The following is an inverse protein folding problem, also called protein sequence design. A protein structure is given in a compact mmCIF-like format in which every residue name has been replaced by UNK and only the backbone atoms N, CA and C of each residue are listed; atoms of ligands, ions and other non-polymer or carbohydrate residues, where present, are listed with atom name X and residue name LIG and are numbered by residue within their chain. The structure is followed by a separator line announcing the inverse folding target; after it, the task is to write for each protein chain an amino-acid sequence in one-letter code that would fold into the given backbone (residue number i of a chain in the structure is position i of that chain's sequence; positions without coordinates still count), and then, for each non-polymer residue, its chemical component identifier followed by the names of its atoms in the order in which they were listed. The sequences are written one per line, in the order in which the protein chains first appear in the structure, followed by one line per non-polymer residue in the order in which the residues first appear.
data_IF_990314543621
#
_entry.id   IF_990314543621
#
_cell.length_a   1.000
_cell.length_b   1.000
_cell.length_c   1.000
_cell.angle_alpha   90.00
_cell.angle_beta   90.00
_cell.angle_gamma   90.00
#
_symmetry.space_group_name_H-M   'P 1'
#
loop_
_entity.id
_entity.type
_entity.pdbx_description
1 polymer ?
#
# COMPACT_ATOMS: atom_id res chain seq x y z
N UNK A 1 -11.66 -21.36 -13.08
CA UNK A 1 -10.71 -22.03 -13.16
C UNK A 1 -10.67 -21.76 -14.69
N UNK A 2 -11.85 -22.06 -15.60
CA UNK A 2 -11.95 -22.56 -17.31
C UNK A 2 -11.92 -20.84 -17.88
N UNK A 3 -12.67 -20.00 -17.22
CA UNK A 3 -12.74 -18.30 -18.07
C UNK A 3 -11.68 -17.41 -17.46
N UNK A 4 -10.81 -18.10 -16.72
CA UNK A 4 -9.40 -17.94 -16.88
C UNK A 4 -8.00 -18.37 -17.78
N UNK A 5 -8.52 -19.85 -17.95
CA UNK A 5 -7.57 -20.62 -18.60
C UNK A 5 -8.10 -19.68 -20.30
N UNK A 6 -9.56 -19.75 -20.37
CA UNK A 6 -9.94 -19.10 -22.25
C UNK A 6 -8.95 -17.82 -22.38
N UNK A 7 -9.12 -16.83 -21.22
CA UNK A 7 -8.58 -15.67 -21.39
C UNK A 7 -7.26 -15.26 -21.07
N UNK A 8 -6.25 -16.28 -20.72
CA UNK A 8 -5.39 -16.39 -20.99
C UNK A 8 -4.80 -17.24 -22.31
N UNK A 9 -5.52 -17.19 -22.96
CA UNK A 9 -5.35 -18.27 -24.14
C UNK A 9 -4.76 -19.80 -24.14
N UNK A 10 -4.86 -20.65 -22.72
CA UNK A 10 -4.21 -21.78 -22.53
C UNK A 10 -5.14 -22.82 -22.16
N UNK A 11 -4.79 -23.96 -22.33
CA UNK A 11 -5.99 -25.33 -21.86
C UNK A 11 -6.14 -25.04 -20.47
N UNK A 12 -6.73 -25.20 -20.10
CA UNK A 12 -7.71 -25.83 -18.60
C UNK A 12 -6.46 -27.08 -18.03
N UNK A 13 -5.81 -27.84 -18.74
CA UNK A 13 -4.59 -28.75 -18.05
C UNK A 13 -3.71 -28.23 -18.35
N UNK A 14 -3.28 -26.87 -19.45
CA UNK A 14 -1.79 -26.41 -19.18
C UNK A 14 -2.22 -25.53 -18.07
N UNK A 15 -3.09 -25.41 -17.45
CA UNK A 15 -3.14 -24.23 -16.24
C UNK A 15 -2.87 -24.60 -14.95
N UNK A 16 -3.50 -25.88 -15.01
CA UNK A 16 -3.35 -27.15 -13.99
C UNK A 16 -1.53 -27.59 -13.70
N UNK A 17 -0.90 -27.38 -14.68
CA UNK A 17 0.69 -28.06 -15.11
C UNK A 17 1.04 -26.96 -14.04
N UNK A 18 1.02 -25.69 -13.86
CA UNK A 18 1.07 -24.48 -13.59
C UNK A 18 0.94 -24.23 -12.24
N UNK A 19 -0.11 -24.15 -12.20
CA UNK A 19 -1.59 -24.34 -10.67
C UNK A 19 -1.80 -25.36 -9.86
N UNK A 20 -1.17 -26.48 -9.16
CA UNK A 20 -2.18 -27.72 -9.20
C UNK A 20 -3.58 -27.58 -8.77
N UNK A 21 -3.30 -26.64 -7.74
CA UNK A 21 -5.05 -26.21 -7.56
C UNK A 21 -5.36 -24.78 -7.37
N UNK A 22 -6.82 -24.08 -7.15
CA UNK A 22 -7.54 -23.38 -7.15
C UNK A 22 -6.61 -21.90 -6.54
N UNK A 23 -6.19 -22.60 -5.34
CA UNK A 23 -5.53 -21.60 -4.16
C UNK A 23 -3.98 -21.18 -4.81
N UNK A 24 -3.25 -22.23 -5.15
CA UNK A 24 -2.06 -21.95 -5.93
C UNK A 24 -1.81 -21.11 -6.69
N UNK A 25 -2.77 -20.61 -7.50
CA UNK A 25 -3.20 -19.61 -8.70
C UNK A 25 -3.16 -18.33 -8.00
N UNK A 26 -4.21 -17.93 -7.28
CA UNK A 26 -4.93 -17.19 -6.46
C UNK A 26 -3.55 -16.71 -5.57
N UNK A 27 -3.12 -17.37 -4.59
CA UNK A 27 -1.51 -17.16 -3.96
C UNK A 27 -0.78 -16.36 -5.31
N UNK A 28 -0.54 -17.37 -6.44
CA UNK A 28 0.14 -16.14 -7.32
C UNK A 28 -0.38 -14.69 -7.86
N UNK A 29 -1.36 -14.76 -7.95
CA UNK A 29 -2.09 -13.64 -8.66
C UNK A 29 -1.61 -12.58 -7.23
N UNK A 30 -1.78 -12.67 -5.89
CA UNK A 30 -2.12 -12.10 -4.92
C UNK A 30 -0.46 -11.45 -4.97
N UNK A 31 0.54 -12.37 -4.78
CA UNK A 31 1.74 -12.29 -4.82
C UNK A 31 2.13 -11.24 -5.91
N UNK A 32 1.73 -11.51 -7.58
CA UNK A 32 2.17 -10.35 -8.37
C UNK A 32 1.76 -8.88 -8.07
N UNK A 33 0.06 -9.17 -7.31
CA UNK A 33 -0.24 -7.78 -6.85
C UNK A 33 0.36 -6.93 -6.03
N UNK A 34 0.80 -7.81 -4.87
CA UNK A 34 1.50 -6.96 -3.87
C UNK A 34 3.01 -6.96 -3.99
N UNK A 35 3.64 -7.20 -5.10
CA UNK A 35 5.01 -6.73 -5.73
C UNK A 35 4.53 -5.55 -6.09
N UNK A 36 3.62 -5.55 -7.56
CA UNK A 36 3.48 -4.36 -8.30
C UNK A 36 2.77 -2.71 -7.23
N UNK A 37 2.36 -3.39 -6.26
CA UNK A 37 1.79 -2.47 -5.37
C UNK A 37 3.08 -1.79 -4.78
N UNK A 38 4.10 -2.40 -4.07
CA UNK A 38 5.36 -2.68 -3.42
C UNK A 38 6.40 -1.67 -4.42
N UNK A 39 6.29 -1.85 -5.61
CA UNK A 39 7.25 -1.26 -6.76
C UNK A 39 6.93 -0.18 -6.77
N UNK A 40 5.10 0.45 -7.32
CA UNK A 40 4.91 1.83 -7.09
C UNK A 40 5.34 2.65 -5.84
N UNK A 41 4.72 2.20 -5.15
CA UNK A 41 5.04 2.38 -3.37
C UNK A 41 6.78 3.42 -3.17
N UNK A 42 7.73 1.79 -3.72
CA UNK A 42 9.37 2.20 -3.80
C UNK A 42 9.74 3.13 -5.24
N UNK A 43 9.12 3.13 -5.98
CA UNK A 43 9.26 4.22 -7.01
C UNK A 43 8.85 5.24 -6.63
N UNK A 44 7.56 5.73 -5.98
CA UNK A 44 7.14 7.54 -5.91
C UNK A 44 8.27 7.39 -4.08
N UNK A 45 8.30 6.84 -3.23
CA UNK A 45 9.72 7.51 -2.34
C UNK A 45 10.79 7.62 -2.96
N UNK A 46 11.06 7.05 -4.25
CA UNK A 46 12.47 7.36 -3.94
C UNK A 46 12.37 8.76 -5.49
N UNK A 47 11.22 8.67 -5.84
CA UNK A 47 10.82 10.21 -6.69
C UNK A 47 10.74 11.47 -5.25
N UNK A 48 10.28 11.19 -4.12
CA UNK A 48 9.94 12.29 -3.45
C UNK A 48 10.93 12.22 -2.31
N UNK A 49 12.30 11.70 -2.87
CA UNK A 49 13.21 11.94 -1.26
C UNK A 49 13.54 13.34 -0.96
N UNK A 50 13.69 13.84 -0.15
CA UNK A 50 14.81 15.19 0.29
C UNK A 50 13.22 16.37 -0.29
N UNK A 51 12.20 16.30 -0.55
CA UNK A 51 11.20 17.14 -0.66
C UNK A 51 10.79 17.23 1.34
N UNK A 52 9.71 18.33 1.07
CA UNK A 52 8.83 18.75 2.05
C UNK A 52 8.35 17.38 2.80
N UNK A 53 7.96 17.08 4.32
CA UNK A 53 7.47 15.64 4.44
C UNK A 53 6.03 15.88 4.47
N UNK A 54 5.46 17.19 4.58
CA UNK A 54 3.53 17.06 3.77
C UNK A 54 3.94 16.73 2.18
N UNK A 55 4.64 16.67 1.27
CA UNK A 55 5.11 16.33 -0.22
C UNK A 55 4.88 14.92 -0.26
N UNK A 56 5.94 14.28 0.64
CA UNK A 56 6.02 12.86 0.89
C UNK A 56 5.15 12.12 1.23
N UNK A 57 4.06 12.37 2.36
CA UNK A 57 3.15 11.88 3.26
C UNK A 57 1.54 11.83 1.62
N UNK A 58 1.71 12.93 0.81
CA UNK A 58 0.65 13.13 -0.13
C UNK A 58 0.74 12.26 -1.09
N UNK A 59 2.75 12.07 -1.44
CA UNK A 59 2.91 10.96 -2.62
C UNK A 59 2.15 9.65 -2.07
N UNK A 60 3.17 9.31 -0.86
CA UNK A 60 2.73 8.02 -0.41
C UNK A 60 0.95 7.50 -0.58
N UNK A 61 0.40 8.36 -0.35
CA UNK A 61 -1.56 8.02 0.22
C UNK A 61 -1.86 8.25 -1.31
N UNK A 62 -1.56 8.96 -1.99
CA UNK A 62 -2.02 9.05 -3.44
C UNK A 62 -1.48 7.57 -4.38
N UNK A 63 -0.44 7.60 -4.32
CA UNK A 63 0.23 6.48 -4.72
C UNK A 63 -0.43 5.26 -4.56
N UNK A 64 -0.60 4.96 -3.17
CA UNK A 64 -1.44 3.69 -2.79
C UNK A 64 -2.87 3.57 -3.01
N UNK A 65 -3.65 4.80 -2.86
CA UNK A 65 -4.64 5.03 -3.29
C UNK A 65 -4.78 4.43 -4.81
N UNK A 66 -4.08 5.27 -5.71
CA UNK A 66 -3.61 5.34 -7.51
C UNK A 66 -3.55 3.43 -7.47
N UNK A 67 -2.95 2.94 -6.72
CA UNK A 67 -2.43 1.42 -7.18
C UNK A 67 -3.77 0.44 -6.65
N UNK A 68 -4.31 0.78 -5.46
CA UNK A 68 -6.09 0.39 -4.98
C UNK A 68 -7.26 0.41 -6.34
N UNK A 69 -7.32 1.55 -6.42
CA UNK A 69 -8.10 1.97 -7.29
C UNK A 69 -8.37 1.91 -8.58
N UNK A 70 -7.07 1.81 -9.33
CA UNK A 70 -7.05 2.11 -10.59
C UNK A 70 -7.97 0.78 -11.50
N UNK A 71 -7.91 -0.41 -10.67
CA UNK A 71 -8.04 -1.92 -10.66
C UNK A 71 -9.19 -2.61 -9.65
N UNK A 72 -10.13 -1.51 -9.36
CA UNK A 72 -11.04 -2.03 -8.55
C UNK A 72 -11.33 -3.70 -8.25
N UNK A 73 -12.25 -3.62 -9.43
CA UNK A 73 -12.09 -5.12 -9.31
C UNK A 73 -11.15 -6.34 -9.06
N UNK A 74 -10.31 -6.11 -9.41
CA UNK A 74 -9.31 -6.82 -8.81
C UNK A 74 -8.65 -7.07 -7.54
N UNK A 75 -8.61 -5.55 -7.12
CA UNK A 75 -8.18 -5.39 -5.64
C UNK A 75 -9.46 -6.21 -4.98
N UNK A 76 -10.70 -5.75 -5.04
CA UNK A 76 -11.90 -6.42 -4.48
C UNK A 76 -12.10 -7.87 -4.36
N UNK A 77 -11.79 -8.68 -5.57
CA UNK A 77 -11.34 -10.12 -6.16
C UNK A 77 -10.15 -10.63 -4.85
N UNK A 78 -9.06 -10.31 -5.12
CA UNK A 78 -8.13 -10.28 -4.03
C UNK A 78 -8.06 -10.32 -2.84
N UNK A 79 -8.66 -9.34 -1.94
CA UNK A 79 -9.17 -9.25 -0.71
C UNK A 79 -10.20 -10.41 -0.25
N UNK A 80 -11.56 -10.83 -1.29
CA UNK A 80 -11.68 -11.77 -0.82
C UNK A 80 -11.31 -13.03 -0.93
N UNK A 81 -10.37 -13.01 -1.62
CA UNK A 81 -9.30 -14.60 -2.07
C UNK A 81 -8.81 -14.73 -0.64
N UNK A 82 -8.25 -13.39 -0.17
CA UNK A 82 -7.17 -13.23 0.82
C UNK A 82 -7.19 -14.07 1.75
N UNK A 83 -8.57 -13.99 2.74
CA UNK A 83 -9.52 -14.73 3.29
C UNK A 83 -9.52 -16.11 3.24
N UNK A 84 -9.45 -16.87 2.23
CA UNK A 84 -8.96 -18.30 1.94
C UNK A 84 -7.67 -18.54 2.14
N UNK A 85 -6.68 -17.85 1.80
CA UNK A 85 -5.35 -18.16 1.60
C UNK A 85 -4.30 -18.02 3.08
N UNK A 86 -3.63 -19.01 2.86
CA UNK A 86 -2.70 -18.72 3.75
C UNK A 86 -1.38 -17.64 3.17
N UNK A 87 -1.09 -15.81 3.71
CA UNK A 87 -0.83 -15.01 3.13
C UNK A 87 0.29 -14.69 4.24
N UNK A 88 0.24 -14.81 5.40
CA UNK A 88 0.89 -14.26 6.21
C UNK A 88 2.52 -13.59 5.39
N UNK A 89 3.32 -14.64 5.23
CA UNK A 89 4.75 -14.84 4.29
C UNK A 89 4.77 -13.26 2.97
N UNK A 90 3.55 -13.43 2.21
CA UNK A 90 3.03 -12.19 1.39
C UNK A 90 3.17 -11.10 2.25
N UNK A 91 2.33 -10.70 2.93
CA UNK A 91 2.16 -10.03 3.53
C UNK A 91 2.92 -9.07 4.51
N UNK A 92 3.41 -10.11 5.10
CA UNK A 92 4.75 -9.69 5.71
C UNK A 92 6.47 -9.20 4.54
N UNK A 93 6.31 -9.59 3.69
CA UNK A 93 7.45 -9.75 2.70
C UNK A 93 6.90 -7.99 1.76
N UNK A 94 6.01 -8.01 1.69
CA UNK A 94 5.58 -6.35 1.09
C UNK A 94 5.25 -5.61 2.55
N UNK A 95 5.01 -5.75 3.85
CA UNK A 95 5.44 -4.78 4.66
C UNK A 95 6.77 -4.17 4.92
N UNK A 96 7.85 -5.07 4.13
CA UNK A 96 8.90 -4.90 4.55
C UNK A 96 9.66 -4.20 3.73
N UNK A 97 9.44 -4.20 2.79
CA UNK A 97 9.69 -3.76 1.70
C UNK A 97 8.75 -2.09 1.33
N UNK A 98 7.97 -1.99 1.89
CA UNK A 98 7.25 -0.54 2.29
C UNK A 98 7.89 0.24 3.54
N UNK A 99 7.86 -0.63 4.37
CA UNK A 99 8.36 -0.33 6.16
C UNK A 99 9.92 0.82 5.05
N UNK A 100 10.78 -0.40 4.67
CA UNK A 100 12.17 0.15 3.88
C UNK A 100 11.85 1.50 3.05
N UNK A 101 11.26 1.61 2.35
CA UNK A 101 11.19 2.71 1.52
C UNK A 101 11.07 3.64 2.10
N UNK A 102 9.53 3.67 2.66
CA UNK A 102 9.04 4.65 3.32
C UNK A 102 10.08 5.45 4.63
N UNK A 103 10.80 4.42 5.07
CA UNK A 103 11.78 5.26 6.33
C UNK A 103 12.18 5.72 5.72
N UNK A 104 13.20 5.18 4.40
CA UNK A 104 14.43 5.65 3.64
C UNK A 104 13.83 7.28 3.14
N UNK A 105 12.73 7.47 2.69
CA UNK A 105 12.24 8.74 2.00
C UNK A 105 11.88 9.77 3.57
N UNK A 106 10.57 9.18 4.49
CA UNK A 106 11.02 10.21 5.09
C UNK A 106 12.42 10.84 5.94
N UNK A 107 13.23 9.82 5.93
CA UNK A 107 14.43 10.24 6.60
C UNK A 107 15.39 10.93 6.20
N UNK A 108 14.65 11.54 4.45
CA UNK A 108 15.75 12.51 3.85
C UNK A 108 14.85 14.19 3.91
N UNK A 109 13.70 13.92 4.68
CA UNK A 109 12.75 15.22 4.99
C UNK A 109 13.38 16.76 5.48
N UNK A 110 13.13 17.63 5.10
CA UNK A 110 14.30 19.07 5.34
C UNK A 110 14.01 19.26 6.69
N UNK A 111 12.29 19.42 6.52
CA UNK A 111 11.60 20.26 7.64
C UNK A 111 11.27 19.10 8.56
N UNK A 112 11.53 18.11 8.81
CA UNK A 112 10.76 17.45 9.95
C UNK A 112 11.81 15.98 10.37
N UNK A 113 11.80 15.34 12.10
CA UNK A 113 13.12 14.90 11.94
C UNK A 113 11.71 14.17 13.42
N UNK A 114 12.17 12.73 14.19
CA UNK A 114 10.97 12.44 14.70
C UNK A 114 12.04 11.02 15.29
N UNK A 115 11.61 11.40 16.61
CA UNK A 115 11.87 10.72 17.64
C UNK A 115 12.89 9.23 17.75
N UNK A 116 11.06 8.77 16.84
CA UNK A 116 11.32 7.18 16.59
C UNK A 116 10.44 7.10 15.06
N UNK A 117 10.96 7.13 14.39
CA UNK A 117 10.66 7.44 12.75
C UNK A 117 9.88 5.90 12.14
N UNK A 118 10.57 4.53 12.94
CA UNK A 118 9.79 3.43 12.39
C UNK A 118 8.84 3.42 13.71
N UNK A 119 8.29 3.93 14.16
CA UNK A 119 7.46 3.96 14.94
C UNK A 119 5.86 4.78 14.24
N UNK A 120 6.43 6.11 14.13
CA UNK A 120 5.51 6.77 13.15
C UNK A 120 4.99 6.27 12.05
N UNK A 121 6.06 5.60 11.06
CA UNK A 121 6.18 5.12 10.04
C UNK A 121 4.95 3.83 9.75
N UNK A 122 5.54 3.03 10.69
CA UNK A 122 4.05 1.98 11.18
C UNK A 122 2.69 2.62 11.67
N UNK A 123 2.66 3.36 12.26
CA UNK A 123 1.21 4.13 12.45
C UNK A 123 1.18 4.38 11.26
N UNK A 124 2.00 5.55 10.69
CA UNK A 124 1.19 6.30 9.22
C UNK A 124 0.20 5.12 8.43
N UNK A 125 1.66 3.77 7.93
CA UNK A 125 0.88 3.32 7.31
C UNK A 125 -0.08 1.71 7.83
N UNK A 126 -0.34 1.79 9.08
CA UNK A 126 -1.53 1.30 9.38
C UNK A 126 -3.38 2.39 9.22
N UNK A 127 -2.87 2.98 9.18
CA UNK A 127 -4.17 4.27 8.81
C UNK A 127 -4.13 4.00 7.53
N UNK A 128 -3.25 4.64 6.71
CA UNK A 128 -3.46 4.46 5.12
C UNK A 128 -3.99 3.00 4.90
N UNK A 129 -3.48 1.97 5.16
CA UNK A 129 -3.75 0.94 4.60
C UNK A 129 -4.84 0.46 5.17
N UNK A 130 -5.36 0.78 6.27
CA UNK A 130 -6.65 0.43 6.89
C UNK A 130 -7.64 1.07 6.15
N UNK A 131 -7.68 2.71 5.95
CA UNK A 131 -8.55 3.50 5.24
C UNK A 131 -8.44 2.82 4.18
N UNK A 132 -7.76 2.78 3.30
CA UNK A 132 -8.09 2.45 2.60
C UNK A 132 -8.83 1.04 1.94
N UNK A 133 -8.57 0.15 2.78
CA UNK A 133 -9.00 -1.40 2.53
C UNK A 133 -10.19 -0.94 3.28
N UNK A 134 -11.01 -0.08 3.95
CA UNK A 134 -12.37 0.31 4.51
C UNK A 134 -12.98 0.51 3.38
N UNK A 135 -12.83 2.04 2.40
CA UNK A 135 -13.34 1.80 1.71
C UNK A 135 -13.53 0.91 0.75
N UNK A 136 -13.03 0.43 -0.33
CA UNK A 136 -13.38 -1.21 -0.54
C UNK A 136 -14.10 -1.86 0.06
N UNK A 137 -14.48 -2.25 1.07
CA UNK A 137 -14.80 -3.03 1.91
C UNK A 137 -16.92 -2.30 1.97
N UNK A 138 -16.75 -0.64 1.96
CA UNK A 138 -17.94 -0.59 2.23
C UNK A 138 -18.54 -0.22 0.97
N UNK A 139 -17.87 0.24 -0.70
CA UNK A 139 -17.95 0.28 -1.41
C UNK A 139 -18.44 1.74 -1.70
N UNK A 140 -17.73 3.00 -1.21
CA UNK A 140 -18.21 4.06 -1.13
C UNK A 140 -18.91 4.61 -2.61
N UNK A 141 -19.90 5.56 -2.53
CA UNK A 141 -19.97 6.32 -3.76
C UNK A 141 -18.57 6.84 -4.46
N UNK A 142 -18.32 7.04 -5.93
CA UNK A 142 -16.52 7.49 -6.19
C UNK A 142 -16.68 9.19 -5.65
N UNK A 143 -17.57 9.66 -5.43
CA UNK A 143 -17.30 11.20 -4.99
C UNK A 143 -16.86 11.37 -3.37
N UNK A 144 -18.21 10.58 -2.66
CA UNK A 144 -16.87 10.33 -1.34
C UNK A 144 -15.63 9.48 -1.07
N UNK A 145 -15.39 8.70 -2.12
CA UNK A 145 -14.10 8.49 -2.15
C UNK A 145 -13.08 8.86 -2.51
N UNK A 146 -13.23 10.38 -3.25
CA UNK A 146 -12.27 10.80 -3.59
C UNK A 146 -11.98 12.22 -1.98
N UNK A 147 -13.16 12.41 -1.66
CA UNK A 147 -13.17 13.31 0.07
C UNK A 147 -12.30 12.73 1.12
N UNK A 148 -12.50 11.23 1.37
CA UNK A 148 -12.14 10.61 1.90
C UNK A 148 -10.50 10.60 1.84
N UNK A 149 -10.23 10.41 0.35
CA UNK A 149 -8.53 10.58 0.21
C UNK A 149 -8.10 11.36 0.94
N UNK A 150 -8.72 12.61 0.59
CA UNK A 150 -8.29 14.32 0.50
C UNK A 150 -7.89 14.29 1.92
N UNK A 151 -9.08 13.32 3.02
CA UNK A 151 -9.23 13.87 4.13
C UNK A 151 -8.22 13.08 4.82
N UNK A 152 -7.68 11.85 4.01
CA UNK A 152 -6.55 10.87 4.68
C UNK A 152 -5.13 10.93 4.63
N UNK A 153 -4.98 12.77 3.73
CA UNK A 153 -3.81 12.89 3.22
C UNK A 153 -3.85 13.72 4.19
N UNK A 154 -4.49 14.96 4.38
CA UNK A 154 -4.46 16.01 5.73
C UNK A 154 -4.59 15.14 6.88
N UNK A 155 -5.08 13.91 7.30
CA UNK A 155 -4.82 13.36 8.81
C UNK A 155 -3.51 13.38 8.71
N UNK A 156 -3.13 12.21 7.82
CA UNK A 156 -1.70 12.26 7.83
C UNK A 156 -0.58 13.28 7.90
N UNK A 157 -0.84 14.21 7.13
CA UNK A 157 0.19 15.22 7.50
C UNK A 157 0.14 16.34 8.87
N UNK A 158 -1.13 16.10 9.32
CA UNK A 158 -1.33 16.61 10.67
C UNK A 158 -1.14 15.64 11.62
N UNK A 159 -0.67 14.48 11.65
CA UNK A 159 -0.44 13.45 12.76
C UNK A 159 1.10 13.64 12.70
N UNK A 160 1.82 14.01 11.17
CA UNK A 160 3.22 14.22 11.32
C UNK A 160 3.87 15.30 11.40
N UNK A 161 2.90 16.45 11.36
CA UNK A 161 3.16 17.46 12.19
C UNK A 161 3.30 17.58 13.47
N UNK A 162 2.50 17.24 14.27
CA UNK A 162 2.29 16.69 15.44
C UNK A 162 3.36 15.76 16.57
N UNK A 163 3.56 14.68 15.18
CA UNK A 163 4.87 13.52 16.29
C UNK A 163 6.07 14.26 15.64
N UNK A 164 6.61 15.41 15.36
CA UNK A 164 7.75 16.05 14.60
C UNK A 164 8.58 16.61 15.95
N UNK A 165 9.91 16.40 15.68
CA UNK A 165 10.33 17.32 16.77
C UNK A 165 10.28 18.62 16.46
N UNK A 166 10.35 19.62 17.53
CA UNK A 166 10.37 20.57 17.47
C UNK A 166 11.52 21.45 17.72
N UNK A 167 12.56 22.46 17.31
CA UNK A 167 13.86 22.72 17.58
C UNK A 167 14.37 23.04 19.51
N UNK A 168 12.87 23.22 20.20
CA UNK A 168 12.92 22.84 21.31
C UNK A 168 13.49 21.36 21.85
N UNK A 169 13.51 20.08 21.03
CA UNK A 169 13.57 18.86 21.43
C UNK A 169 14.93 18.61 20.46
N UNK A 170 15.73 19.34 20.11
CA UNK A 170 17.05 19.22 19.70
C UNK A 170 17.75 18.92 20.89
N UNK A 171 18.95 17.75 20.80
CA UNK A 171 20.04 18.11 22.16
C UNK A 171 20.98 18.62 21.63
N UNK A 172 21.28 19.40 22.61
CA UNK A 172 22.56 20.05 23.28
C UNK A 172 23.83 19.75 22.56
#
# INVERSE_FOLDING_TARGET
TTRVADRAGVSVGTMYQYFPHKQALLYALNERYLDMVADRIETACSQHAGVPIAEMVDALVNTYWAAKTERSDVTRALYRAAVELDNDALIAAFAQRVDTATIAMFSTAPDARFADLPLVNTTLLAVIFGSVRNVFERRLPAGLENDVRDQLAQMCRSYLNQVALTDADAPS
#
